data_IF_965583309687
#
_entry.id   IF_965583309687
#
_cell.length_a   1.000
_cell.length_b   1.000
_cell.length_c   1.000
_cell.angle_alpha   90.00
_cell.angle_beta   90.00
_cell.angle_gamma   90.00
#
_symmetry.space_group_name_H-M   'P 1'
#
loop_
_entity.id
_entity.type
_entity.pdbx_description
1 polymer ?
#
# COMPACT_ATOMS: atom_id res chain seq x y z
N UNK A 1 70.23 30.06 -4.34
CA UNK A 1 69.16 31.26 -3.87
C UNK A 1 68.29 32.18 -4.64
N UNK A 2 67.27 31.62 -5.39
CA UNK A 2 66.72 32.74 -6.11
C UNK A 2 65.35 32.52 -5.85
N UNK A 3 64.41 33.44 -5.03
CA UNK A 3 63.43 34.05 -5.01
C UNK A 3 62.19 34.20 -6.16
N UNK A 4 61.11 33.17 -5.85
CA UNK A 4 60.29 33.24 -6.70
C UNK A 4 59.01 34.27 -6.28
N UNK A 5 58.72 35.08 -6.30
CA UNK A 5 57.96 36.30 -5.86
C UNK A 5 56.08 35.51 -7.17
N UNK A 6 55.35 34.81 -6.14
CA UNK A 6 53.85 34.27 -7.13
C UNK A 6 53.31 35.90 -6.67
N UNK A 7 53.29 36.63 -8.12
CA UNK A 7 52.39 37.61 -8.19
C UNK A 7 50.92 37.21 -8.41
N UNK A 8 49.99 37.61 -6.98
CA UNK A 8 48.63 37.41 -7.39
C UNK A 8 47.90 38.23 -8.16
N UNK A 9 47.31 37.32 -9.69
CA UNK A 9 46.61 38.26 -10.43
C UNK A 9 45.41 38.66 -9.96
N UNK A 10 44.59 39.52 -8.92
CA UNK A 10 43.33 39.58 -8.48
C UNK A 10 42.45 39.59 -9.82
N UNK A 11 41.92 38.71 -9.70
CA UNK A 11 40.57 38.42 -10.91
C UNK A 11 39.58 39.17 -10.16
N UNK A 12 38.79 40.59 -10.71
CA UNK A 12 37.56 41.18 -10.27
C UNK A 12 35.97 39.73 -9.95
N UNK A 13 35.80 39.71 -9.17
CA UNK A 13 34.71 39.22 -8.49
C UNK A 13 33.89 39.47 -9.26
N UNK A 14 33.39 39.11 -10.57
CA UNK A 14 31.87 39.27 -11.59
C UNK A 14 30.58 39.14 -10.83
N UNK A 15 30.56 40.03 -9.66
CA UNK A 15 29.21 39.61 -8.66
C UNK A 15 28.05 40.06 -9.66
N UNK A 16 28.79 41.21 -10.87
CA UNK A 16 27.25 41.22 -12.37
C UNK A 16 26.67 40.47 -12.51
N UNK A 17 27.45 38.82 -12.77
CA UNK A 17 26.71 38.03 -13.93
C UNK A 17 25.52 36.89 -12.55
N UNK A 18 25.84 36.98 -11.59
CA UNK A 18 25.44 36.30 -10.70
C UNK A 18 23.88 36.59 -10.50
N UNK A 19 23.89 38.19 -10.17
CA UNK A 19 22.49 39.00 -9.48
C UNK A 19 21.50 38.77 -11.12
N UNK A 20 21.90 38.07 -12.21
CA UNK A 20 21.22 38.63 -13.47
C UNK A 20 20.30 37.72 -13.24
N UNK A 21 20.44 36.15 -13.36
CA UNK A 21 20.66 34.94 -13.58
C UNK A 21 19.59 34.56 -12.24
N UNK A 22 19.10 34.83 -11.18
CA UNK A 22 18.72 34.73 -10.01
C UNK A 22 17.17 35.94 -10.50
N UNK A 23 17.79 37.30 -11.29
CA UNK A 23 16.58 38.03 -11.25
C UNK A 23 15.67 37.51 -12.03
N UNK A 24 16.46 36.64 -13.32
CA UNK A 24 15.13 36.03 -14.10
C UNK A 24 14.29 34.79 -13.34
N UNK A 25 14.80 33.81 -12.76
CA UNK A 25 14.49 32.99 -12.34
C UNK A 25 13.50 33.27 -11.34
N UNK A 26 13.44 34.49 -10.58
CA UNK A 26 12.17 35.94 -10.00
C UNK A 26 10.95 35.94 -10.92
N UNK A 27 11.75 36.56 -11.85
CA UNK A 27 10.43 36.92 -12.98
C UNK A 27 9.73 35.97 -13.64
N UNK A 28 10.49 34.35 -14.00
CA UNK A 28 9.48 33.64 -14.36
C UNK A 28 8.27 32.47 -13.30
N UNK A 29 8.56 33.08 -11.99
CA UNK A 29 7.86 32.46 -10.95
C UNK A 29 6.53 33.34 -10.99
N UNK A 30 6.29 34.75 -11.54
CA UNK A 30 5.28 35.29 -11.64
C UNK A 30 4.43 35.07 -12.52
N UNK A 31 5.16 34.87 -13.59
CA UNK A 31 4.30 34.12 -14.84
C UNK A 31 3.24 32.74 -14.66
N UNK A 32 3.64 32.25 -13.37
CA UNK A 32 2.18 30.99 -13.46
C UNK A 32 1.47 31.05 -12.04
N UNK A 33 0.90 32.71 -11.86
CA UNK A 33 -0.11 33.08 -10.81
C UNK A 33 -1.41 33.03 -11.42
N UNK A 34 -1.40 32.42 -12.57
CA UNK A 34 -2.67 31.66 -12.75
C UNK A 34 -2.90 30.63 -13.37
N UNK A 35 -3.47 29.92 -11.71
CA UNK A 35 -3.88 28.49 -11.85
C UNK A 35 -5.32 28.90 -12.19
N UNK A 36 -5.89 27.81 -13.07
CA UNK A 36 -7.56 28.04 -13.49
C UNK A 36 -7.94 27.37 -12.39
N UNK A 37 -8.97 28.05 -11.83
CA UNK A 37 -9.77 27.80 -10.48
C UNK A 37 -9.93 26.56 -9.65
N UNK A 38 -10.74 26.66 -8.98
CA UNK A 38 -10.45 25.35 -7.85
C UNK A 38 -11.59 24.12 -8.80
N UNK A 39 -12.64 24.40 -9.56
CA UNK A 39 -13.41 23.53 -10.29
C UNK A 39 -12.40 22.67 -10.89
N UNK A 40 -11.64 22.54 -11.72
CA UNK A 40 -10.39 21.56 -12.47
C UNK A 40 -10.46 20.43 -11.85
N UNK A 41 -9.82 21.01 -10.30
CA UNK A 41 -9.77 19.70 -9.87
C UNK A 41 -10.65 19.07 -9.08
N UNK A 42 -11.72 19.48 -8.69
CA UNK A 42 -12.75 19.10 -8.30
C UNK A 42 -13.63 18.37 -9.79
N UNK A 43 -13.63 18.65 -10.99
CA UNK A 43 -14.12 18.30 -12.00
C UNK A 43 -12.61 17.04 -11.97
N UNK A 44 -11.75 17.05 -11.95
CA UNK A 44 -11.12 15.62 -12.37
C UNK A 44 -11.16 14.98 -11.52
N UNK A 45 -11.60 15.07 -9.66
CA UNK A 45 -12.07 14.22 -8.82
C UNK A 45 -13.63 13.78 -8.69
N UNK A 46 -14.19 14.21 -9.50
CA UNK A 46 -16.02 14.28 -9.63
C UNK A 46 -15.24 13.41 -10.86
N UNK A 47 -15.04 13.51 -11.64
CA UNK A 47 -14.48 12.11 -12.99
C UNK A 47 -14.45 11.27 -12.73
N UNK A 48 -12.85 11.41 -11.55
CA UNK A 48 -12.11 9.93 -11.07
C UNK A 48 -13.31 8.90 -10.44
N UNK A 49 -14.09 10.18 -9.44
CA UNK A 49 -15.11 9.33 -8.27
C UNK A 49 -16.75 8.93 -9.55
N UNK A 50 -16.73 9.67 -10.20
CA UNK A 50 -17.86 8.58 -11.55
C UNK A 50 -17.42 7.76 -12.15
N UNK A 51 -15.81 7.65 -12.43
CA UNK A 51 -15.27 6.36 -12.80
C UNK A 51 -15.25 5.57 -12.17
N UNK A 52 -14.82 5.58 -10.57
CA UNK A 52 -14.84 4.53 -10.08
C UNK A 52 -16.08 4.34 -9.43
N UNK A 53 -17.28 5.13 -9.15
CA UNK A 53 -18.46 5.08 -9.07
C UNK A 53 -19.50 3.88 -10.56
N UNK A 54 -18.81 4.53 -11.60
CA UNK A 54 -19.04 3.34 -13.10
C UNK A 54 -18.45 1.75 -12.55
N UNK A 55 -17.33 2.08 -12.26
CA UNK A 55 -16.84 0.45 -12.12
C UNK A 55 -17.55 -0.05 -10.31
N UNK A 56 -17.96 0.83 -9.71
CA UNK A 56 -18.81 0.11 -8.44
C UNK A 56 -19.88 0.18 -8.90
N UNK A 57 -20.90 0.54 -9.99
CA UNK A 57 -22.33 0.21 -10.07
C UNK A 57 -22.87 -0.67 -11.31
N UNK A 58 -21.02 -0.68 -12.07
CA UNK A 58 -21.14 -2.27 -13.07
C UNK A 58 -20.69 -3.19 -12.14
N UNK A 59 -20.40 -3.33 -10.69
CA UNK A 59 -20.35 -4.34 -9.61
C UNK A 59 -21.08 -4.05 -8.26
N UNK A 60 -22.12 -3.21 -8.71
CA UNK A 60 -23.87 -3.93 -8.44
C UNK A 60 -23.57 -5.12 -8.14
N UNK A 61 -23.87 -6.26 -6.76
CA UNK A 61 -24.54 -7.45 -6.84
C UNK A 61 -25.48 -7.75 -8.07
N UNK A 62 -25.05 -8.46 -9.18
CA UNK A 62 -26.33 -8.63 -10.18
C UNK A 62 -26.78 -10.29 -9.48
N UNK A 63 -27.71 -10.07 -9.60
CA UNK A 63 -28.89 -10.96 -8.75
C UNK A 63 -28.69 -12.43 -9.03
N UNK A 64 -27.45 -12.68 -9.61
CA UNK A 64 -26.68 -14.15 -9.62
C UNK A 64 -26.10 -14.71 -8.50
N UNK A 65 -25.06 -13.40 -7.51
CA UNK A 65 -24.35 -14.13 -6.31
C UNK A 65 -25.41 -14.92 -5.25
N UNK A 66 -26.77 -15.13 -5.56
CA UNK A 66 -27.47 -15.84 -4.59
C UNK A 66 -27.09 -17.16 -4.57
N UNK A 67 -26.44 -17.61 -5.81
CA UNK A 67 -25.79 -18.90 -6.07
C UNK A 67 -24.45 -19.30 -5.72
N UNK A 68 -23.64 -18.64 -5.41
CA UNK A 68 -21.60 -18.58 -5.04
C UNK A 68 -21.97 -19.55 -3.83
N UNK A 69 -21.86 -21.00 -3.87
CA UNK A 69 -21.10 -21.15 -2.12
C UNK A 69 -19.45 -20.81 -2.25
N UNK A 70 -19.96 -20.20 -1.62
CA UNK A 70 -18.63 -19.17 -0.77
C UNK A 70 -17.70 -20.32 -0.56
N UNK A 71 -16.27 -20.64 -0.95
CA UNK A 71 -15.76 -21.52 -0.78
C UNK A 71 -14.83 -21.06 0.85
N UNK A 72 -15.31 -21.71 2.34
CA UNK A 72 -14.80 -21.17 3.29
C UNK A 72 -13.49 -21.80 3.21
N UNK A 73 -13.46 -22.70 2.55
CA UNK A 73 -11.78 -23.36 2.64
C UNK A 73 -10.64 -22.86 1.60
N UNK A 74 -11.43 -22.19 0.69
CA UNK A 74 -10.71 -20.97 -0.37
C UNK A 74 -10.39 -19.76 0.84
N UNK A 75 -10.85 -19.25 0.96
CA UNK A 75 -10.57 -17.92 2.05
C UNK A 75 -9.51 -18.45 3.30
N UNK A 76 -9.93 -19.58 3.89
CA UNK A 76 -8.57 -20.08 4.50
C UNK A 76 -7.18 -20.41 3.95
N UNK A 77 -7.65 -21.09 2.82
CA UNK A 77 -6.30 -21.04 2.07
C UNK A 77 -5.48 -20.01 1.73
N UNK A 78 -6.40 -18.80 1.04
CA UNK A 78 -5.48 -17.31 1.06
C UNK A 78 -5.08 -16.82 1.81
N UNK A 79 -5.94 -17.23 3.14
CA UNK A 79 -5.56 -16.06 4.40
C UNK A 79 -3.88 -17.01 4.86
N UNK A 80 -3.98 -18.36 4.58
CA UNK A 80 -2.91 -19.14 4.85
C UNK A 80 -1.74 -18.86 4.04
N UNK A 81 -2.04 -18.49 2.76
CA UNK A 81 -0.60 -17.99 2.03
C UNK A 81 -0.35 -16.54 2.10
N UNK A 82 -0.85 -15.58 2.55
CA UNK A 82 -0.86 -14.62 3.38
C UNK A 82 0.01 -14.61 4.29
N UNK A 83 -0.13 -15.00 5.00
CA UNK A 83 0.54 -15.22 6.37
C UNK A 83 2.07 -16.01 5.89
N UNK A 84 2.06 -16.94 5.25
CA UNK A 84 3.43 -17.14 4.67
C UNK A 84 4.35 -16.30 3.87
N UNK A 85 3.07 -15.29 3.27
CA UNK A 85 3.98 -14.14 2.43
C UNK A 85 4.79 -13.31 3.48
N UNK A 86 3.91 -13.25 4.57
CA UNK A 86 4.49 -12.42 6.17
C UNK A 86 5.43 -12.46 6.82
N UNK A 87 5.10 -14.06 7.09
CA UNK A 87 6.43 -14.71 7.48
C UNK A 87 7.84 -14.82 6.95
N UNK A 88 7.83 -14.48 5.62
CA UNK A 88 8.85 -14.87 4.73
C UNK A 88 9.58 -13.37 4.63
N UNK A 89 9.06 -12.11 4.82
CA UNK A 89 8.81 -11.05 5.18
C UNK A 89 10.30 -10.85 5.89
N UNK A 90 9.29 -11.37 6.94
CA UNK A 90 10.25 -11.35 8.46
C UNK A 90 11.41 -11.99 8.31
N UNK A 91 11.78 -13.27 7.97
CA UNK A 91 12.74 -14.17 7.70
C UNK A 91 13.80 -13.74 6.93
N UNK A 92 13.11 -12.84 5.57
CA UNK A 92 14.31 -12.27 4.78
C UNK A 92 14.23 -11.08 4.45
N UNK A 93 15.28 -10.08 3.85
CA UNK A 93 14.33 -9.19 3.40
C UNK A 93 13.90 -8.93 1.85
N UNK A 94 12.40 -8.64 1.47
CA UNK A 94 12.00 -8.79 0.03
C UNK A 94 11.89 -7.49 0.03
N UNK A 95 11.86 -6.66 0.30
CA UNK A 95 11.26 -5.29 0.02
C UNK A 95 11.69 -4.37 -1.08
N UNK A 96 12.53 -5.22 -1.75
CA UNK A 96 12.62 -4.55 -3.05
C UNK A 96 12.19 -5.92 -3.65
N UNK A 97 11.66 -6.91 -3.49
CA UNK A 97 11.22 -8.04 -5.20
C UNK A 97 10.04 -7.60 -5.55
N UNK A 98 10.32 -7.03 -6.77
CA UNK A 98 9.02 -7.20 -7.63
C UNK A 98 7.79 -8.27 -7.45
N UNK A 99 8.42 -9.73 -7.34
CA UNK A 99 8.05 -11.05 -7.51
C UNK A 99 7.19 -11.00 -6.37
N UNK A 100 7.74 -10.74 -4.83
CA UNK A 100 7.61 -10.62 -3.71
C UNK A 100 6.20 -10.31 -3.67
N UNK A 101 6.29 -8.75 -4.21
CA UNK A 101 5.47 -7.76 -4.22
C UNK A 101 4.11 -7.68 -5.00
N UNK A 102 4.63 -8.59 -5.84
CA UNK A 102 3.02 -8.59 -7.09
C UNK A 102 2.29 -10.03 -6.21
N UNK A 103 3.35 -10.97 -5.97
CA UNK A 103 1.99 -11.95 -4.86
C UNK A 103 1.97 -11.72 -3.76
N UNK A 104 2.64 -10.57 -3.51
CA UNK A 104 1.86 -10.43 -1.69
C UNK A 104 0.49 -9.62 -2.54
N UNK A 105 0.15 -8.75 -3.39
CA UNK A 105 -0.49 -7.67 -3.62
C UNK A 105 -1.85 -8.60 -4.45
N UNK A 106 -1.61 -9.75 -4.74
CA UNK A 106 -2.43 -10.71 -5.56
C UNK A 106 -3.25 -11.23 -4.30
N UNK A 107 -2.60 -11.89 -3.20
CA UNK A 107 -3.05 -12.75 -2.50
C UNK A 107 -4.12 -11.50 -1.41
N UNK A 108 -3.28 -10.39 -1.63
CA UNK A 108 -3.89 -9.29 -0.68
C UNK A 108 -5.69 -8.58 -1.36
N UNK A 109 -5.68 -8.96 -2.70
CA UNK A 109 -6.41 -8.89 -3.80
C UNK A 109 -7.74 -10.13 -3.58
N UNK A 110 -7.23 -10.93 -3.35
CA UNK A 110 -7.81 -12.27 -3.34
C UNK A 110 -8.66 -12.01 -1.98
N UNK A 111 -8.07 -12.16 -0.91
CA UNK A 111 -8.23 -11.94 0.36
C UNK A 111 -9.73 -10.31 0.77
N UNK A 112 -9.46 -9.58 -0.34
CA UNK A 112 -10.72 -8.59 -0.60
C UNK A 112 -11.66 -8.88 -1.19
N UNK A 113 -11.89 -9.67 -2.03
CA UNK A 113 -12.86 -10.35 -2.79
C UNK A 113 -13.26 -11.44 -2.14
N UNK A 114 -13.08 -12.27 -1.09
CA UNK A 114 -13.62 -13.26 -0.09
C UNK A 114 -14.09 -12.35 0.92
N UNK A 115 -13.73 -10.97 1.47
CA UNK A 115 -14.30 -10.41 2.40
C UNK A 115 -15.32 -9.68 2.02
N UNK A 116 -15.95 -9.36 0.96
CA UNK A 116 -16.63 -8.87 0.44
C UNK A 116 -17.76 -9.64 -0.13
N UNK A 117 -17.42 -11.03 -0.36
CA UNK A 117 -18.21 -12.44 -0.10
C UNK A 117 -18.79 -13.09 0.86
N UNK A 118 -18.00 -12.44 2.53
CA UNK A 118 -18.50 -13.09 3.56
C UNK A 118 -19.45 -12.08 4.08
N UNK A 119 -19.75 -10.74 3.55
CA UNK A 119 -20.50 -10.24 3.54
C UNK A 119 -21.83 -10.55 3.19
N UNK A 120 -22.08 -11.28 2.04
CA UNK A 120 -23.10 -11.87 1.59
C UNK A 120 -23.57 -13.94 2.65
N UNK A 121 -22.65 -14.33 3.00
CA UNK A 121 -22.21 -15.19 3.54
C UNK A 121 -23.56 -15.60 4.58
N UNK A 122 -23.17 -14.67 5.59
CA UNK A 122 -23.95 -15.04 6.95
C UNK A 122 -24.21 -13.87 8.06
N UNK A 123 -25.57 -13.21 7.77
CA UNK A 123 -25.98 -12.34 8.79
C UNK A 123 -26.02 -12.76 10.23
N UNK A 124 -25.38 -13.95 10.70
CA UNK A 124 -25.53 -14.66 12.11
C UNK A 124 -24.04 -14.98 12.94
N UNK A 125 -22.64 -14.35 12.02
CA UNK A 125 -21.37 -14.49 12.90
C UNK A 125 -20.98 -12.75 12.85
N UNK A 126 -21.24 -12.27 12.99
CA UNK A 126 -21.42 -10.34 13.19
C UNK A 126 -20.23 -10.66 13.95
N UNK A 127 -19.74 -11.02 14.78
CA UNK A 127 -18.12 -10.88 15.49
C UNK A 127 -17.04 -11.25 14.90
N UNK A 128 -17.30 -12.58 13.89
CA UNK A 128 -15.92 -13.02 13.39
C UNK A 128 -15.94 -12.49 11.93
N UNK A 129 -17.31 -11.23 11.49
CA UNK A 129 -16.79 -10.55 10.36
C UNK A 129 -16.39 -9.37 10.59
N UNK A 130 -16.47 -8.75 12.43
CA UNK A 130 -16.02 -7.95 12.89
C UNK A 130 -14.26 -7.83 12.78
N UNK A 131 -13.66 -9.41 13.23
CA UNK A 131 -12.59 -9.40 13.27
C UNK A 131 -11.89 -9.65 12.37
N UNK A 132 -12.26 -10.06 11.00
CA UNK A 132 -11.78 -10.16 9.57
C UNK A 132 -11.73 -9.10 9.18
N UNK A 133 -12.54 -7.67 9.47
CA UNK A 133 -13.00 -6.60 9.02
C UNK A 133 -11.55 -6.09 9.32
N UNK A 134 -11.15 -5.92 10.96
CA UNK A 134 -10.39 -5.45 12.13
C UNK A 134 -8.93 -5.70 11.75
N UNK A 135 -8.68 -7.08 11.29
CA UNK A 135 -7.31 -7.18 10.44
C UNK A 135 -7.17 -6.92 9.49
N UNK A 136 -7.76 -6.52 8.30
CA UNK A 136 -8.16 -6.37 7.33
C UNK A 136 -8.11 -4.72 7.01
N UNK A 137 -8.92 -3.54 8.25
CA UNK A 137 -8.50 -2.67 8.08
C UNK A 137 -6.98 -2.18 8.50
N UNK A 138 -6.63 -2.91 9.80
CA UNK A 138 -4.77 -2.74 10.22
C UNK A 138 -3.67 -2.99 9.10
N UNK A 139 -3.93 -3.50 8.46
CA UNK A 139 -3.06 -3.97 7.54
C UNK A 139 -2.97 -2.92 6.21
N UNK A 140 -4.62 -2.64 5.84
CA UNK A 140 -4.74 -1.43 4.73
C UNK A 140 -4.23 -0.04 4.93
N UNK A 141 -4.21 0.24 6.48
CA UNK A 141 -3.86 1.38 7.10
C UNK A 141 -2.60 1.54 7.59
N UNK A 142 -1.62 0.40 7.59
CA UNK A 142 -0.22 0.68 7.85
C UNK A 142 0.93 1.39 6.87
N UNK A 143 1.20 2.15 7.11
CA UNK A 143 1.56 2.78 8.63
C UNK A 143 0.55 3.43 8.92
N UNK A 144 0.12 3.68 10.44
CA UNK A 144 -0.78 4.62 10.90
C UNK A 144 -0.47 6.10 10.34
N UNK A 145 -0.90 7.28 10.11
CA UNK A 145 -1.07 8.48 10.06
C UNK A 145 -0.17 8.58 8.72
N UNK A 146 -0.02 7.93 7.89
CA UNK A 146 0.36 8.59 7.13
C UNK A 146 -0.25 8.79 5.16
N UNK A 147 -0.23 9.11 4.43
CA UNK A 147 -0.42 9.56 2.75
C UNK A 147 -0.12 7.68 2.08
N UNK A 148 0.73 7.65 2.94
CA UNK A 148 1.08 6.38 2.01
C UNK A 148 1.12 5.10 2.47
N UNK A 149 0.01 4.63 2.18
CA UNK A 149 -0.51 3.36 3.09
C UNK A 149 -0.25 1.82 2.21
N UNK A 150 -0.45 1.10 2.58
CA UNK A 150 -0.09 -0.63 2.22
C UNK A 150 -0.96 -1.09 1.58
N UNK A 151 -2.08 -0.73 2.31
CA UNK A 151 -3.16 -1.37 1.41
C UNK A 151 -3.72 -0.37 -0.36
N UNK A 152 -3.28 0.93 -0.37
CA UNK A 152 -2.93 1.98 -1.34
C UNK A 152 -2.19 0.91 -2.06
N UNK A 153 -0.73 0.53 -2.12
CA UNK A 153 0.24 -0.03 -2.96
C UNK A 153 -0.42 -1.57 -3.18
N UNK A 154 -0.91 -2.39 -2.41
CA UNK A 154 -1.11 -3.96 -2.80
C UNK A 154 -1.91 -3.64 -3.50
N UNK A 155 -3.27 -2.86 -3.96
CA UNK A 155 -4.37 -2.42 -4.54
C UNK A 155 -3.38 -1.89 -6.08
N UNK A 156 -3.08 -0.98 -6.31
CA UNK A 156 -2.17 -0.38 -7.70
C UNK A 156 -0.96 -0.87 -8.03
N UNK A 157 -0.21 -1.70 -7.30
CA UNK A 157 0.85 -2.80 -7.89
C UNK A 157 1.00 -4.14 -8.20
N UNK A 158 0.06 -4.67 -8.00
CA UNK A 158 -0.09 -6.25 -8.62
C UNK A 158 0.23 -5.95 -10.28
N UNK A 159 1.41 -7.00 -10.54
CA UNK A 159 2.31 -7.47 -11.84
C UNK A 159 2.68 -6.15 -12.32
N UNK A 160 3.40 -5.27 -11.38
CA UNK A 160 4.33 -3.64 -12.01
C UNK A 160 5.77 -4.29 -11.65
N UNK A 161 6.50 -4.54 -12.90
CA UNK A 161 7.80 -4.72 -12.94
C UNK A 161 8.52 -3.42 -12.14
N UNK A 162 7.89 -2.30 -11.55
CA UNK A 162 8.87 -1.38 -10.73
C UNK A 162 7.86 -1.20 -9.51
N UNK A 163 8.59 -0.82 -8.17
CA UNK A 163 8.34 -0.55 -7.22
C UNK A 163 8.18 0.89 -7.01
N UNK A 164 6.84 1.76 -6.21
CA UNK A 164 7.31 3.20 -5.81
C UNK A 164 8.16 2.72 -4.66
N UNK A 165 8.87 3.89 -4.44
CA UNK A 165 9.79 4.04 -3.04
C UNK A 165 9.40 4.17 -1.82
N UNK A 166 8.36 4.59 -2.12
CA UNK A 166 7.59 4.59 -0.28
C UNK A 166 6.51 2.69 -0.20
N UNK A 167 6.26 2.43 -0.88
CA UNK A 167 6.07 0.92 -0.92
C UNK A 167 7.12 -0.22 -0.84
N UNK A 168 8.35 0.15 -1.05
CA UNK A 168 9.57 -0.47 -0.93
C UNK A 168 10.16 -0.21 1.14
N UNK A 169 10.30 1.17 1.08
CA UNK A 169 10.29 1.58 2.54
C UNK A 169 9.15 0.65 3.49
N UNK A 170 7.87 0.85 3.32
CA UNK A 170 6.97 0.54 4.12
C UNK A 170 7.22 -1.36 4.24
N UNK A 171 7.41 -2.10 3.14
CA UNK A 171 7.98 -3.42 3.46
C UNK A 171 9.62 -3.75 4.50
N UNK A 172 10.53 -2.70 4.02
CA UNK A 172 11.30 -2.86 4.50
C UNK A 172 11.71 -2.48 6.00
N UNK A 173 10.72 -1.83 6.36
CA UNK A 173 10.40 -1.18 7.75
C UNK A 173 10.16 -2.20 8.52
N UNK A 174 8.74 -2.93 7.94
CA UNK A 174 8.59 -4.49 8.84
C UNK A 174 9.42 -5.37 8.61
N UNK A 175 9.95 -5.61 7.69
CA UNK A 175 11.59 -6.40 7.87
C UNK A 175 12.08 -6.17 8.85
N UNK A 176 12.74 -5.02 9.00
CA UNK A 176 13.97 -4.00 10.00
C UNK A 176 13.06 -4.74 11.18
N UNK A 177 12.20 -3.83 11.68
CA UNK A 177 11.13 -4.09 12.86
C UNK A 177 11.08 -5.35 13.41
N UNK A 178 10.94 -6.55 12.44
CA UNK A 178 10.90 -7.79 13.15
C UNK A 178 11.53 -8.67 13.34
N UNK A 179 13.03 -7.91 13.05
CA UNK A 179 14.89 -8.13 13.00
C UNK A 179 15.02 -7.85 14.04
N UNK A 180 14.92 -6.67 14.24
CA UNK A 180 15.13 -6.03 16.21
C UNK A 180 14.39 -6.45 17.05
N UNK A 181 12.83 -6.73 17.03
CA UNK A 181 12.12 -7.46 18.45
C UNK A 181 10.98 -8.51 17.26
N UNK A 182 11.74 -9.47 17.11
CA UNK A 182 10.39 -10.66 16.39
C UNK A 182 9.20 -10.72 17.30
N UNK A 183 9.03 -10.69 18.64
CA UNK A 183 7.99 -11.15 19.79
C UNK A 183 7.45 -10.07 19.62
N UNK A 184 7.50 -8.82 19.18
CA UNK A 184 6.94 -7.48 19.48
C UNK A 184 6.19 -6.50 18.32
N UNK A 185 7.01 -7.26 16.48
CA UNK A 185 7.03 -6.34 15.64
C UNK A 185 5.22 -6.49 15.17
N UNK A 186 4.99 -5.88 14.35
CA UNK A 186 3.85 -5.45 13.41
C UNK A 186 3.56 -6.85 12.64
N UNK A 187 4.55 -7.22 11.67
CA UNK A 187 4.33 -8.92 11.56
C UNK A 187 3.85 -9.80 12.47
N UNK A 188 4.43 -9.77 13.35
CA UNK A 188 4.19 -10.86 14.43
C UNK A 188 2.51 -10.46 15.29
N UNK A 189 2.39 -9.35 15.30
CA UNK A 189 1.18 -9.11 15.14
C UNK A 189 0.11 -9.01 14.35
N UNK A 190 0.45 -9.25 13.39
CA UNK A 190 -0.80 -9.55 12.13
C UNK A 190 -1.08 -11.41 11.69
N UNK A 191 0.34 -12.06 12.03
CA UNK A 191 0.17 -13.56 12.38
C UNK A 191 -0.74 -14.00 13.14
N UNK A 192 -0.17 -13.64 14.39
CA UNK A 192 -1.70 -13.49 14.99
C UNK A 192 -3.00 -13.43 15.02
N UNK A 193 -3.27 -12.24 14.53
CA UNK A 193 -4.61 -12.01 14.09
C UNK A 193 -4.91 -12.77 12.82
N UNK A 194 -4.49 -12.74 11.81
CA UNK A 194 -4.39 -13.93 11.16
C UNK A 194 -4.72 -15.62 11.05
N UNK A 195 -3.89 -15.71 12.49
CA UNK A 195 -4.34 -17.05 12.95
C UNK A 195 -5.79 -17.29 13.81
N UNK A 196 -5.58 -16.24 14.49
CA UNK A 196 -7.04 -15.86 15.49
C UNK A 196 -8.30 -15.85 14.10
N UNK A 197 -8.35 -15.24 13.20
CA UNK A 197 -9.47 -15.62 11.98
C UNK A 197 -9.20 -16.47 11.46
N UNK A 198 -8.15 -17.28 11.05
CA UNK A 198 -8.45 -19.10 10.71
C UNK A 198 -8.66 -19.66 11.32
N UNK A 199 -8.70 -19.93 13.07
CA UNK A 199 -8.97 -20.76 13.55
C UNK A 199 -10.89 -20.24 14.02
N UNK A 200 -11.19 -19.18 13.66
CA UNK A 200 -12.97 -19.07 13.73
C UNK A 200 -12.68 -19.45 12.85
N UNK A 201 -12.70 -19.35 11.82
CA UNK A 201 -13.17 -20.04 10.18
C UNK A 201 -13.30 -21.60 10.27
N UNK A 202 -12.13 -21.92 10.35
CA UNK A 202 -11.96 -23.27 11.27
C UNK A 202 -13.03 -23.88 11.89
N UNK A 203 -13.29 -23.84 12.88
CA UNK A 203 -14.53 -24.57 14.14
C UNK A 203 -15.97 -24.42 13.12
N UNK A 204 -15.83 -23.13 12.40
CA UNK A 204 -17.26 -23.32 12.04
C UNK A 204 -17.79 -24.56 10.34
N UNK A 205 -16.11 -24.36 9.73
CA UNK A 205 -16.73 -25.82 8.58
C UNK A 205 -17.28 -26.93 9.53
N UNK A 206 -18.23 -27.73 9.27
CA UNK A 206 -18.72 -28.81 9.66
C UNK A 206 -17.66 -30.07 9.41
N UNK A 207 -17.83 -30.33 10.68
CA UNK A 207 -16.35 -31.42 10.65
C UNK A 207 -16.82 -32.50 9.62
N UNK A 208 -16.23 -32.40 8.84
CA UNK A 208 -15.84 -33.88 8.00
C UNK A 208 -15.38 -34.98 8.68
N UNK A 209 -16.04 -35.89 8.82
CA UNK A 209 -15.84 -37.02 9.74
C UNK A 209 -16.06 -37.94 8.00
N UNK A 210 -15.41 -38.95 8.15
CA UNK A 210 -13.76 -39.29 8.41
C UNK A 210 -12.94 -38.77 7.14
#
# INVERSE_FOLDING_TARGET
MTDRRIDRVDRPRDEGVYSSRIQEDKKEKEKFKHLPADKDKQILLATFFSYLKKMFDAFSPSKDLAGKVIDQQAIIENLLHFKKLIEKLGKEDLSNSADFATELSEVWSGLLEDFDNVGILERKNIKEIATFREMMDIIKHYPPDTEHRLGYYLLQHAGKDWLPFPFIEILAKLHNEHKEDAKTSTLTQWIKLIDGVINTLKKQLPFKLP
#
